data_IF_145871954621
#
_entry.id   IF_145871954621
#
_cell.length_a   1.000
_cell.length_b   1.000
_cell.length_c   1.000
_cell.angle_alpha   90.00
_cell.angle_beta   90.00
_cell.angle_gamma   90.00
#
_symmetry.space_group_name_H-M   'P 1'
#
loop_
_entity.id
_entity.type
_entity.pdbx_description
1 polymer ?
#
# COMPACT_ATOMS: atom_id res chain seq x y z
N UNK A 1 -38.31 65.55 36.09
CA UNK A 1 -37.51 65.12 37.10
C UNK A 1 -36.45 63.82 36.91
N UNK A 2 -35.14 63.81 37.05
CA UNK A 2 -34.78 62.74 36.39
C UNK A 2 -34.15 62.27 38.07
N UNK A 3 -34.68 61.25 38.32
CA UNK A 3 -34.43 60.16 39.63
C UNK A 3 -33.59 58.86 39.63
N UNK A 4 -31.95 59.62 39.78
CA UNK A 4 -30.65 58.54 39.94
C UNK A 4 -30.64 57.67 40.45
N UNK A 5 -30.77 56.38 40.00
CA UNK A 5 -30.97 55.21 40.91
C UNK A 5 -28.80 55.11 40.84
N UNK A 6 -28.63 54.89 41.67
CA UNK A 6 -27.44 54.55 42.42
C UNK A 6 -26.86 52.92 42.33
N UNK A 7 -26.22 53.08 41.16
CA UNK A 7 -25.41 51.35 41.35
C UNK A 7 -24.86 51.22 42.04
N UNK A 8 -25.52 49.71 43.00
CA UNK A 8 -24.51 48.78 43.97
C UNK A 8 -23.26 48.28 43.50
N UNK A 9 -22.31 48.31 44.17
CA UNK A 9 -21.11 48.01 44.57
C UNK A 9 -21.13 46.63 44.38
N UNK A 10 -20.66 45.90 43.16
CA UNK A 10 -20.62 44.35 43.57
C UNK A 10 -19.20 43.77 44.17
N UNK A 11 -19.01 43.56 45.27
CA UNK A 11 -17.96 42.53 46.00
C UNK A 11 -17.61 41.72 45.02
N UNK A 12 -16.11 41.71 44.71
CA UNK A 12 -15.14 40.81 44.17
C UNK A 12 -15.19 39.59 44.81
N UNK A 13 -15.49 38.63 43.90
CA UNK A 13 -15.24 37.22 44.37
C UNK A 13 -13.87 37.41 44.17
N UNK A 14 -12.74 36.10 45.39
CA UNK A 14 -11.60 36.24 45.21
C UNK A 14 -11.23 35.68 43.99
N UNK A 15 -10.18 36.07 43.38
CA UNK A 15 -9.31 35.39 42.30
C UNK A 15 -9.11 33.87 42.44
N UNK A 16 -9.19 32.82 41.91
CA UNK A 16 -8.76 31.48 42.09
C UNK A 16 -7.63 32.12 41.13
N UNK A 17 -6.04 31.97 41.57
CA UNK A 17 -5.14 32.03 40.74
C UNK A 17 -4.99 30.23 39.88
N UNK A 18 -5.15 30.21 38.81
CA UNK A 18 -4.80 28.81 38.06
C UNK A 18 -3.75 28.62 38.05
N UNK A 19 -2.95 27.81 38.60
CA UNK A 19 -1.46 27.04 38.71
C UNK A 19 -1.47 26.86 36.93
N UNK A 20 -0.19 27.64 36.77
CA UNK A 20 0.33 27.10 35.45
C UNK A 20 0.41 25.64 35.43
N UNK A 21 -0.27 25.86 33.93
CA UNK A 21 0.38 24.00 33.59
C UNK A 21 1.86 23.59 33.43
N UNK A 22 1.70 22.80 34.30
CA UNK A 22 3.25 22.01 34.16
C UNK A 22 3.56 21.91 32.73
N UNK A 23 5.13 22.38 32.12
CA UNK A 23 5.58 22.24 31.06
C UNK A 23 5.70 20.87 30.56
N UNK A 24 4.54 20.34 29.62
CA UNK A 24 4.50 19.00 29.31
C UNK A 24 6.28 18.90 28.79
N UNK A 25 6.86 17.73 29.04
CA UNK A 25 8.15 17.30 28.91
C UNK A 25 8.10 17.40 26.53
N UNK A 26 8.73 17.57 26.21
CA UNK A 26 9.06 17.95 24.93
C UNK A 26 9.36 16.49 24.62
N UNK A 27 8.27 15.60 24.07
CA UNK A 27 8.79 14.35 23.48
C UNK A 27 9.58 14.41 22.45
N UNK A 28 10.62 14.41 22.56
CA UNK A 28 11.87 14.25 21.71
C UNK A 28 10.70 14.00 20.24
N UNK A 29 11.24 15.25 19.61
CA UNK A 29 10.75 15.03 17.89
C UNK A 29 11.49 14.03 17.05
N UNK A 30 10.33 12.62 16.98
CA UNK A 30 11.50 11.76 15.97
C UNK A 30 12.03 12.26 14.83
N UNK A 31 13.46 11.70 14.48
CA UNK A 31 14.31 12.26 13.53
C UNK A 31 13.28 12.33 12.12
N UNK A 32 13.26 13.63 11.79
CA UNK A 32 12.13 13.61 10.18
C UNK A 32 12.77 12.27 9.48
N UNK A 33 11.87 11.94 9.04
CA UNK A 33 12.36 10.69 7.69
C UNK A 33 13.41 11.03 6.78
N UNK A 34 14.59 10.51 6.57
CA UNK A 34 15.72 10.70 5.27
C UNK A 34 15.50 10.12 4.58
N UNK A 35 15.20 10.24 3.11
CA UNK A 35 15.11 9.99 2.15
C UNK A 35 16.80 9.54 1.65
N UNK A 36 16.55 8.20 1.23
CA UNK A 36 17.82 8.13 1.05
C UNK A 36 17.89 7.05 -0.82
N UNK A 37 18.62 7.93 -1.73
CA UNK A 37 17.88 7.31 -3.00
C UNK A 37 18.96 6.08 -3.29
N UNK A 38 18.25 5.12 -4.18
CA UNK A 38 18.67 3.73 -4.33
C UNK A 38 20.18 3.97 -4.85
N UNK A 39 20.58 3.04 -4.55
CA UNK A 39 22.43 2.65 -4.85
C UNK A 39 22.55 1.74 -6.20
N UNK A 40 21.28 1.26 -6.58
CA UNK A 40 21.05 0.39 -7.92
C UNK A 40 19.64 0.22 -8.22
N UNK A 41 19.67 0.21 -9.34
CA UNK A 41 18.46 0.24 -10.26
C UNK A 41 18.07 -1.33 -10.37
N UNK A 42 16.65 -1.65 -10.29
CA UNK A 42 15.99 -3.11 -10.50
C UNK A 42 14.94 -3.34 -11.92
N UNK A 43 15.30 -4.59 -12.34
CA UNK A 43 13.99 -5.05 -12.98
C UNK A 43 13.96 -5.93 -12.49
N UNK A 44 12.57 -6.22 -12.28
CA UNK A 44 11.20 -7.06 -11.72
C UNK A 44 10.48 -7.78 -12.75
N UNK A 45 10.48 -9.06 -12.73
CA UNK A 45 9.95 -9.71 -13.18
C UNK A 45 8.62 -10.64 -12.64
N UNK A 46 7.63 -10.31 -12.78
CA UNK A 46 6.39 -11.05 -12.28
C UNK A 46 5.74 -12.32 -13.12
N UNK A 47 5.48 -13.19 -12.88
CA UNK A 47 4.53 -14.26 -13.42
C UNK A 47 2.92 -13.76 -12.80
N UNK A 48 2.41 -14.01 -13.94
CA UNK A 48 0.98 -13.71 -13.65
C UNK A 48 -0.05 -15.26 -12.90
N UNK A 49 -0.34 -14.98 -11.95
CA UNK A 49 -1.33 -16.67 -11.94
C UNK A 49 -1.60 -17.62 -12.81
N UNK A 50 -2.11 -16.70 -14.11
CA UNK A 50 -2.55 -18.06 -15.45
C UNK A 50 -1.27 -18.82 -15.80
N UNK A 51 -0.25 -18.04 -15.61
CA UNK A 51 1.47 -18.84 -16.31
C UNK A 51 1.70 -19.75 -15.19
N UNK A 52 1.41 -19.88 -13.68
CA UNK A 52 2.07 -20.55 -12.86
C UNK A 52 1.21 -21.80 -12.98
N UNK A 53 -0.35 -21.38 -13.28
CA UNK A 53 -1.02 -22.65 -13.80
C UNK A 53 -0.98 -23.53 -14.74
N UNK A 54 -0.43 -22.93 -15.95
CA UNK A 54 -0.13 -23.38 -17.39
C UNK A 54 1.38 -23.95 -17.12
N UNK A 55 1.71 -24.45 -15.52
CA UNK A 55 3.31 -24.68 -15.03
C UNK A 55 4.66 -23.90 -15.73
N UNK A 56 3.82 -22.94 -15.93
CA UNK A 56 5.60 -22.42 -15.84
C UNK A 56 5.96 -21.55 -14.86
N UNK A 57 7.43 -21.77 -14.80
CA UNK A 57 8.30 -21.89 -13.32
C UNK A 57 8.86 -20.37 -13.72
N UNK A 58 9.70 -19.85 -12.86
CA UNK A 58 10.27 -18.70 -12.94
C UNK A 58 11.36 -19.12 -13.35
N UNK A 59 12.04 -20.12 -13.37
CA UNK A 59 12.92 -21.00 -13.25
C UNK A 59 13.62 -21.18 -14.93
N UNK A 60 12.51 -21.67 -15.92
CA UNK A 60 12.12 -21.52 -16.86
C UNK A 60 12.46 -20.21 -17.95
N UNK A 61 11.64 -19.11 -17.72
CA UNK A 61 11.38 -17.52 -18.05
C UNK A 61 12.77 -17.36 -17.49
N UNK A 62 13.11 -17.47 -16.39
CA UNK A 62 14.95 -16.76 -16.48
C UNK A 62 15.87 -17.67 -17.19
N UNK A 63 15.68 -18.91 -17.60
CA UNK A 63 16.48 -19.13 -18.60
C UNK A 63 16.65 -18.96 -19.99
N UNK A 64 15.20 -18.74 -20.55
CA UNK A 64 14.50 -18.20 -21.63
C UNK A 64 15.73 -16.56 -21.80
N UNK A 65 15.04 -16.04 -20.70
CA UNK A 65 16.04 -14.77 -20.31
C UNK A 65 17.26 -14.60 -20.73
N UNK A 66 18.23 -15.79 -20.28
CA UNK A 66 19.63 -16.04 -20.02
C UNK A 66 19.94 -15.59 -21.71
N UNK A 67 19.26 -17.09 -22.19
CA UNK A 67 19.57 -17.50 -23.79
C UNK A 67 19.08 -16.49 -24.51
N UNK A 68 18.39 -15.29 -24.50
CA UNK A 68 18.08 -14.46 -24.94
C UNK A 68 19.06 -13.10 -24.98
N UNK A 69 19.04 -12.53 -23.62
CA UNK A 69 19.72 -11.34 -23.49
C UNK A 69 21.28 -11.73 -22.98
N UNK A 70 22.27 -11.17 -23.75
CA UNK A 70 23.64 -11.14 -24.05
C UNK A 70 23.67 -9.63 -22.56
N UNK A 71 24.36 -10.27 -20.72
CA UNK A 71 24.55 -8.97 -20.39
C UNK A 71 25.94 -7.88 -20.74
N UNK A 72 26.58 -8.55 -21.26
CA UNK A 72 27.49 -7.79 -22.50
C UNK A 72 27.24 -6.55 -23.57
N UNK A 73 26.47 -7.29 -23.82
CA UNK A 73 25.89 -6.28 -25.42
C UNK A 73 24.97 -5.21 -24.45
N UNK A 74 24.85 -5.16 -23.10
CA UNK A 74 24.47 -3.99 -22.19
C UNK A 74 25.42 -3.58 -21.24
N UNK A 75 26.74 -3.67 -21.57
CA UNK A 75 27.77 -3.04 -20.36
C UNK A 75 27.64 -3.48 -19.17
N UNK A 76 26.92 -4.30 -18.84
CA UNK A 76 26.86 -4.41 -17.28
C UNK A 76 27.58 -5.37 -16.84
N UNK A 77 28.43 -5.31 -16.11
CA UNK A 77 29.25 -6.16 -15.60
C UNK A 77 28.92 -7.43 -13.93
N UNK A 78 27.93 -6.59 -13.90
CA UNK A 78 27.32 -7.79 -12.71
C UNK A 78 25.76 -7.54 -12.58
N UNK A 79 24.93 -8.54 -12.27
CA UNK A 79 23.32 -8.60 -12.43
C UNK A 79 23.41 -9.50 -10.15
N UNK A 80 22.36 -8.82 -9.87
CA UNK A 80 22.19 -9.34 -8.72
C UNK A 80 20.82 -9.85 -8.15
N UNK A 81 20.79 -11.28 -8.40
CA UNK A 81 18.90 -11.53 -8.27
C UNK A 81 18.67 -11.47 -6.75
N UNK A 82 17.42 -11.03 -6.74
CA UNK A 82 16.37 -10.97 -5.40
C UNK A 82 15.41 -11.62 -5.59
N UNK A 83 14.40 -12.71 -4.65
CA UNK A 83 13.20 -12.66 -4.40
C UNK A 83 12.67 -11.68 -4.06
N UNK A 84 11.52 -10.96 -4.20
CA UNK A 84 10.32 -9.93 -3.68
C UNK A 84 9.48 -10.52 -2.77
N UNK A 85 9.27 -9.85 -1.83
CA UNK A 85 8.01 -10.59 -0.93
C UNK A 85 7.27 -10.95 -1.34
N UNK A 86 6.49 -10.69 -2.23
CA UNK A 86 5.78 -11.24 -3.36
C UNK A 86 6.48 -12.55 -3.98
N UNK A 87 7.39 -12.51 -4.31
CA UNK A 87 7.91 -14.04 -4.94
C UNK A 87 8.15 -13.85 -6.49
N UNK A 88 8.11 -12.78 -6.93
CA UNK A 88 8.67 -11.90 -8.04
C UNK A 88 9.94 -12.21 -8.03
N UNK A 89 10.75 -12.34 -9.40
CA UNK A 89 12.22 -12.00 -9.50
C UNK A 89 12.68 -10.58 -9.28
N UNK A 90 13.54 -9.91 -8.87
CA UNK A 90 13.99 -9.21 -8.81
C UNK A 90 15.52 -9.04 -9.19
N UNK A 91 15.90 -8.52 -10.20
CA UNK A 91 17.05 -8.12 -11.11
C UNK A 91 17.72 -6.88 -10.95
N UNK A 92 18.78 -6.86 -9.89
CA UNK A 92 19.64 -5.58 -9.52
C UNK A 92 20.40 -5.50 -10.49
N UNK A 93 20.68 -4.72 -11.26
CA UNK A 93 21.62 -3.78 -12.08
C UNK A 93 22.38 -2.94 -11.11
N UNK A 94 23.69 -3.30 -10.92
CA UNK A 94 25.58 -2.55 -9.75
C UNK A 94 26.14 -2.03 -11.20
N UNK A 95 26.33 -0.87 -11.07
CA UNK A 95 27.62 -0.15 -11.91
C UNK A 95 27.59 1.21 -11.92
N UNK A 96 27.71 2.03 -12.77
CA UNK A 96 28.00 3.39 -12.85
C UNK A 96 26.45 3.61 -14.45
N UNK A 97 25.98 4.33 -14.09
CA UNK A 97 25.05 4.84 -14.89
C UNK A 97 23.99 3.72 -14.94
N UNK A 98 23.39 2.85 -14.07
CA UNK A 98 22.93 1.64 -14.15
C UNK A 98 21.03 2.36 -14.16
N UNK A 99 20.98 3.68 -14.19
CA UNK A 99 19.28 3.89 -14.71
C UNK A 99 19.56 3.48 -16.17
N UNK A 100 19.86 4.30 -17.16
CA UNK A 100 19.51 3.70 -18.59
C UNK A 100 19.86 2.47 -18.91
N UNK A 101 21.22 1.34 -18.56
CA UNK A 101 20.87 0.15 -18.67
C UNK A 101 19.85 -0.61 -18.19
N UNK A 102 19.59 0.11 -17.38
CA UNK A 102 18.64 -1.33 -16.59
C UNK A 102 16.98 -0.50 -17.58
N UNK A 103 16.78 0.43 -18.34
CA UNK A 103 15.60 0.76 -19.27
C UNK A 103 16.02 -0.23 -20.14
N UNK A 104 17.13 -0.16 -20.72
CA UNK A 104 17.70 -1.35 -21.81
C UNK A 104 17.22 -2.61 -21.18
N UNK A 105 17.61 -2.85 -20.45
CA UNK A 105 17.21 -4.36 -20.06
C UNK A 105 15.95 -4.67 -19.62
N UNK A 106 15.38 -3.82 -19.23
CA UNK A 106 14.12 -4.17 -18.99
C UNK A 106 13.10 -3.60 -20.58
N UNK A 107 13.29 -3.02 -21.72
CA UNK A 107 12.78 -3.04 -22.88
C UNK A 107 12.85 -4.24 -23.06
N UNK A 108 14.35 -4.46 -23.65
CA UNK A 108 14.35 -6.35 -24.00
C UNK A 108 14.01 -7.00 -23.56
N UNK A 109 13.70 -6.94 -22.11
CA UNK A 109 12.83 -8.41 -21.29
C UNK A 109 11.66 -8.17 -21.57
N UNK A 110 10.63 -6.89 -22.12
CA UNK A 110 9.91 -6.58 -22.65
C UNK A 110 9.45 -7.09 -24.12
N UNK A 111 10.53 -7.34 -24.87
CA UNK A 111 10.04 -7.57 -26.35
C UNK A 111 10.23 -9.03 -26.19
N UNK A 112 10.62 -9.73 -25.25
CA UNK A 112 11.45 -11.01 -25.26
C UNK A 112 9.82 -12.00 -24.65
N UNK A 113 9.59 -11.04 -23.52
CA UNK A 113 8.31 -11.32 -23.06
C UNK A 113 6.69 -11.46 -23.51
N UNK A 114 7.04 -9.86 -24.13
CA UNK A 114 5.34 -9.65 -24.42
C UNK A 114 4.65 -10.13 -25.55
N UNK A 115 4.94 -11.09 -26.12
CA UNK A 115 4.46 -12.46 -26.80
C UNK A 115 3.49 -13.09 -26.11
N UNK A 116 3.01 -13.35 -24.95
CA UNK A 116 2.97 -14.22 -23.99
C UNK A 116 1.77 -13.52 -22.88
N UNK A 117 1.79 -12.80 -22.33
CA UNK A 117 0.84 -12.07 -21.70
C UNK A 117 0.84 -12.83 -19.89
N UNK A 118 1.97 -13.72 -20.00
CA UNK A 118 1.73 -14.71 -18.85
C UNK A 118 3.06 -13.80 -17.92
N UNK A 119 3.95 -13.02 -18.33
CA UNK A 119 5.22 -12.17 -17.71
C UNK A 119 4.97 -10.78 -17.91
N UNK A 120 5.27 -9.91 -16.43
CA UNK A 120 5.09 -8.80 -16.49
C UNK A 120 6.16 -8.29 -16.25
N UNK A 121 7.13 -7.54 -17.00
CA UNK A 121 8.55 -6.91 -17.01
C UNK A 121 7.77 -5.19 -16.36
N UNK A 122 8.44 -4.82 -15.36
CA UNK A 122 8.70 -3.35 -14.55
C UNK A 122 9.57 -2.92 -13.92
N UNK A 123 9.66 -2.07 -14.28
CA UNK A 123 10.52 -0.80 -13.70
C UNK A 123 10.46 -0.44 -12.55
N UNK A 124 10.52 -1.18 -11.09
CA UNK A 124 10.31 -0.24 -9.76
C UNK A 124 11.16 0.55 -9.56
N UNK A 125 11.34 1.87 -9.59
CA UNK A 125 12.03 3.04 -8.60
C UNK A 125 11.31 3.18 -7.41
N UNK A 126 12.40 3.60 -5.98
CA UNK A 126 11.86 4.30 -5.03
C UNK A 126 11.32 5.40 -4.81
N UNK A 127 10.22 5.29 -4.70
CA UNK A 127 8.98 6.50 -4.39
C UNK A 127 9.00 6.97 -3.01
N UNK A 128 8.59 7.76 -2.86
CA UNK A 128 8.36 8.78 -1.52
C UNK A 128 6.92 9.37 -1.49
N UNK A 129 6.46 9.45 -0.76
CA UNK A 129 4.99 9.84 -0.42
C UNK A 129 5.27 11.43 0.49
N UNK A 130 4.70 11.96 -0.71
CA UNK A 130 4.26 13.38 -0.17
C UNK A 130 3.04 13.94 0.10
N UNK A 131 2.45 14.88 0.82
CA UNK A 131 1.54 15.34 1.21
C UNK A 131 1.66 16.90 0.63
N UNK A 132 0.60 17.10 -0.54
CA UNK A 132 0.20 18.77 -0.83
C UNK A 132 -0.50 19.26 -0.79
N UNK A 133 -0.27 20.17 0.40
CA UNK A 133 -1.70 21.48 0.78
C UNK A 133 -1.91 22.56 0.84
N UNK A 134 -2.81 22.71 0.80
CA UNK A 134 -3.01 24.41 0.29
C UNK A 134 -3.64 24.92 -0.87
N UNK A 135 -3.96 23.75 -1.82
CA UNK A 135 -4.40 24.00 -3.42
C UNK A 135 -5.68 24.79 -2.99
N UNK A 136 -6.13 25.27 -4.26
CA UNK A 136 -7.45 26.04 -4.46
C UNK A 136 -8.00 25.21 -5.14
N UNK A 137 -9.90 25.19 -5.08
CA UNK A 137 -10.59 24.28 -5.95
C UNK A 137 -10.15 24.29 -7.55
N UNK A 138 -9.87 25.25 -7.41
CA UNK A 138 -9.69 25.08 -10.16
C UNK A 138 -8.58 23.94 -9.71
N UNK A 139 -7.62 23.47 -8.84
CA UNK A 139 -6.38 22.42 -9.04
C UNK A 139 -6.76 21.17 -9.74
N UNK A 140 -6.16 20.93 -11.01
CA UNK A 140 -6.24 19.86 -11.44
C UNK A 140 -5.45 18.79 -10.73
N UNK A 141 -5.49 16.87 -11.10
CA UNK A 141 -4.64 16.49 -10.80
C UNK A 141 -3.12 16.26 -11.56
N UNK A 142 -3.60 17.04 -13.01
CA UNK A 142 -2.34 17.14 -13.70
C UNK A 142 -1.46 18.18 -13.57
N UNK A 143 -1.93 19.42 -13.13
CA UNK A 143 -1.18 20.72 -13.15
C UNK A 143 -0.35 20.08 -11.54
N UNK A 144 -0.88 19.65 -10.35
CA UNK A 144 -0.05 18.85 -9.40
C UNK A 144 1.42 18.11 -10.16
N UNK A 145 0.85 17.58 -10.97
CA UNK A 145 1.80 16.25 -11.47
C UNK A 145 2.84 17.04 -12.66
N UNK A 146 2.26 17.82 -13.03
CA UNK A 146 3.33 18.94 -13.97
C UNK A 146 4.05 19.54 -13.21
N UNK A 147 3.84 20.48 -12.04
CA UNK A 147 4.26 21.28 -11.18
C UNK A 147 5.42 20.10 -10.29
N UNK A 148 4.81 19.11 -9.75
CA UNK A 148 6.04 18.13 -9.08
C UNK A 148 7.13 17.52 -10.13
N UNK A 149 6.66 17.65 -11.73
CA UNK A 149 7.42 17.05 -12.00
C UNK A 149 8.70 18.30 -13.08
N UNK A 150 8.48 19.36 -13.36
CA UNK A 150 8.96 20.22 -12.83
C UNK A 150 10.23 20.84 -12.29
N UNK A 151 9.36 20.73 -10.92
CA UNK A 151 10.48 21.28 -9.78
C UNK A 151 11.25 19.80 -9.12
N UNK A 152 10.43 18.98 -9.19
CA UNK A 152 11.59 17.08 -8.95
C UNK A 152 12.65 17.23 -10.51
N UNK A 153 12.41 17.37 -11.78
CA UNK A 153 13.42 16.85 -12.78
C UNK A 153 13.02 15.47 -13.03
N UNK A 154 11.56 15.60 -13.47
CA UNK A 154 11.29 13.93 -13.17
C UNK A 154 10.05 14.25 -14.58
N UNK A 155 9.83 12.60 -14.80
CA UNK A 155 8.87 12.46 -15.82
C UNK A 155 7.65 12.28 -15.17
N UNK A 156 6.48 13.17 -16.13
CA UNK A 156 5.25 12.93 -15.50
C UNK A 156 4.59 11.73 -15.26
N UNK A 157 4.93 10.98 -16.02
CA UNK A 157 4.44 9.67 -15.84
C UNK A 157 4.90 8.07 -14.81
N UNK A 158 6.02 9.44 -13.70
CA UNK A 158 6.68 8.43 -12.57
C UNK A 158 5.87 8.88 -10.99
N UNK A 159 4.76 10.04 -11.36
CA UNK A 159 4.45 10.69 -10.39
C UNK A 159 2.95 10.26 -10.47
N UNK A 160 2.95 9.50 -9.32
CA UNK A 160 1.25 9.33 -9.16
C UNK A 160 0.04 10.24 -8.31
N UNK A 161 -0.76 10.59 -8.42
CA UNK A 161 -1.39 12.17 -7.88
C UNK A 161 -2.75 11.22 -7.61
N UNK A 162 -3.03 11.73 -6.31
CA UNK A 162 -4.08 10.73 -5.29
C UNK A 162 -5.26 11.38 -5.88
N UNK A 163 -6.45 11.15 -5.63
CA UNK A 163 -7.83 12.16 -5.24
C UNK A 163 -7.77 13.36 -4.43
N UNK A 164 -8.14 14.72 -5.07
CA UNK A 164 -8.08 15.64 -4.24
C UNK A 164 -8.79 15.92 -3.15
N UNK A 165 -8.85 16.06 -1.82
CA UNK A 165 -9.16 16.04 -0.90
C UNK A 165 -9.46 17.32 0.13
N UNK A 166 -10.55 17.99 0.24
CA UNK A 166 -10.77 18.89 0.97
C UNK A 166 -10.44 19.24 2.13
N UNK A 167 -9.22 20.02 3.19
CA UNK A 167 -9.61 19.58 4.55
C UNK A 167 -10.37 20.75 5.51
N UNK A 168 -10.29 20.53 6.63
CA UNK A 168 -10.93 21.44 7.66
C UNK A 168 -10.74 22.80 6.83
N UNK A 169 -9.87 23.18 6.42
CA UNK A 169 -9.53 24.68 6.05
C UNK A 169 -10.26 25.51 4.77
N UNK A 170 -11.09 24.31 4.33
CA UNK A 170 -11.78 24.60 3.50
C UNK A 170 -11.00 24.24 1.53
N UNK A 171 -9.60 24.48 1.57
CA UNK A 171 -8.37 24.65 0.99
C UNK A 171 -8.27 22.47 0.64
N UNK A 172 -7.69 22.75 -0.32
CA UNK A 172 -7.52 20.86 -1.10
C UNK A 172 -6.16 20.48 -0.66
N UNK A 173 -5.59 19.68 -0.07
CA UNK A 173 -4.65 18.57 -0.07
C UNK A 173 -5.14 17.42 -1.04
N UNK A 174 -3.26 17.15 -1.47
CA UNK A 174 -3.64 15.55 -2.39
C UNK A 174 -2.21 15.08 -1.78
N UNK A 175 -2.48 13.82 -1.77
CA UNK A 175 -1.44 12.75 -1.51
C UNK A 175 -0.75 12.39 -3.29
N UNK A 176 1.02 12.64 -3.35
CA UNK A 176 1.67 12.41 -4.36
C UNK A 176 2.55 11.24 -4.16
N UNK A 177 3.08 10.47 -4.96
CA UNK A 177 4.25 9.79 -5.08
C UNK A 177 4.76 9.75 -6.25
N UNK A 178 6.25 10.82 -5.76
CA UNK A 178 7.51 10.70 -6.71
C UNK A 178 8.67 10.06 -5.83
N UNK A 179 9.21 10.08 -7.26
CA UNK A 179 10.71 8.97 -6.89
C UNK A 179 11.46 9.86 -5.70
N UNK A 180 12.23 9.48 -5.02
CA UNK A 180 12.93 9.88 -3.53
C UNK A 180 13.96 11.11 -4.39
N UNK A 181 14.32 11.05 -5.55
CA UNK A 181 15.40 12.07 -5.63
C UNK A 181 14.62 13.69 -6.34
N UNK A 182 13.31 13.28 -6.77
CA UNK A 182 12.40 14.48 -6.60
C UNK A 182 11.87 14.69 -5.87
N UNK A 183 11.48 14.10 -4.81
CA UNK A 183 10.80 14.48 -3.62
C UNK A 183 11.86 15.14 -2.52
N UNK A 184 12.71 15.23 -2.81
CA UNK A 184 13.86 15.93 -1.82
C UNK A 184 14.00 17.02 -1.85
N UNK A 185 14.02 17.31 -3.27
CA UNK A 185 13.96 18.71 -4.00
C UNK A 185 12.51 19.69 -3.51
N UNK A 186 11.54 18.97 -3.91
CA UNK A 186 9.96 19.51 -3.63
C UNK A 186 10.08 19.74 -2.35
N UNK A 187 10.36 18.77 -1.04
CA UNK A 187 10.38 19.19 0.27
C UNK A 187 11.07 20.18 0.72
N UNK A 188 12.35 20.87 -0.19
CA UNK A 188 13.25 21.29 0.58
C UNK A 188 12.68 23.40 0.07
N UNK A 189 10.98 22.85 -0.40
CA UNK A 189 10.84 24.57 -0.94
C UNK A 189 9.26 24.30 -0.46
N UNK A 190 8.69 25.39 -1.40
CA UNK A 190 7.92 25.84 -1.46
C UNK A 190 7.08 25.09 -3.01
N UNK A 191 5.63 24.63 -3.02
CA UNK A 191 5.67 24.30 -4.92
C UNK A 191 4.43 24.98 -5.33
N UNK A 192 4.69 25.72 -6.53
CA UNK A 192 4.08 26.67 -6.89
C UNK A 192 3.14 25.58 -8.07
N UNK A 193 1.73 25.54 -7.53
CA UNK A 193 0.71 24.95 -8.65
C UNK A 193 0.04 26.05 -9.23
N UNK A 194 0.01 26.09 -10.38
CA UNK A 194 -0.69 27.26 -10.93
C UNK A 194 0.23 28.82 -10.26
N UNK A 195 -1.02 29.48 -9.39
CA UNK A 195 -0.39 30.59 -8.56
C UNK A 195 -0.73 30.43 -7.70
N UNK A 196 -0.92 29.22 -7.15
CA UNK A 196 -0.72 28.86 -5.57
C UNK A 196 0.25 28.28 -5.08
N UNK A 197 1.17 28.81 -4.08
CA UNK A 197 2.12 28.26 -3.05
C UNK A 197 1.20 27.58 -2.03
N UNK A 198 1.74 25.91 -3.05
CA UNK A 198 1.39 24.97 -1.89
C UNK A 198 2.93 24.50 -0.67
N UNK A 199 2.06 23.93 0.19
CA UNK A 199 2.99 23.06 1.26
C UNK A 199 3.33 21.78 1.23
N UNK A 200 4.44 21.17 0.87
CA UNK A 200 5.01 20.11 0.82
C UNK A 200 4.96 19.14 1.94
N UNK A 201 4.43 18.16 2.98
CA UNK A 201 4.97 17.35 3.65
C UNK A 201 5.60 16.05 3.12
N UNK A 202 6.43 16.01 3.92
CA UNK A 202 6.74 14.33 3.45
C UNK A 202 5.86 13.65 4.26
N UNK A 203 5.63 12.37 4.03
CA UNK A 203 4.95 11.08 4.76
C UNK A 203 5.90 10.17 4.85
N UNK A 204 5.45 9.98 6.38
CA UNK A 204 6.08 8.47 6.52
C UNK A 204 5.81 7.36 6.02
N UNK A 205 6.61 6.26 5.33
CA UNK A 205 6.40 4.93 4.56
C UNK A 205 5.74 4.41 5.62
N UNK A 206 4.49 4.12 4.79
CA UNK A 206 3.54 2.78 5.98
C UNK A 206 4.16 1.92 6.23
N UNK A 207 3.71 1.48 7.05
CA UNK A 207 3.87 0.29 7.43
C UNK A 207 3.70 -1.04 6.71
N UNK A 208 4.33 -2.11 6.04
CA UNK A 208 3.97 -3.29 5.27
C UNK A 208 3.04 -4.10 6.19
N UNK A 209 1.33 -4.23 5.69
CA UNK A 209 0.61 -4.65 6.30
C UNK A 209 0.23 -6.17 5.39
N UNK A 210 -0.11 -7.32 5.77
CA UNK A 210 -0.50 -8.64 5.27
C UNK A 210 -2.24 -8.06 4.89
N UNK A 211 -2.47 -8.26 3.46
CA UNK A 211 -4.08 -7.93 2.96
C UNK A 211 -4.76 -9.47 4.16
N UNK A 212 -3.92 -10.69 4.28
CA UNK A 212 -5.03 -11.59 4.99
C UNK A 212 -5.10 -11.71 6.21
N UNK A 213 -3.92 -11.44 6.86
CA UNK A 213 -3.92 -11.41 8.44
C UNK A 213 -4.26 -10.09 9.24
N UNK A 214 -4.74 -8.71 8.35
CA UNK A 214 -3.51 -7.62 8.66
C UNK A 214 -2.78 -7.00 9.69
N UNK A 215 -1.99 -8.33 10.22
CA UNK A 215 -0.94 -8.05 10.76
C UNK A 215 0.37 -6.95 10.13
N UNK A 216 1.13 -6.19 10.58
CA UNK A 216 2.11 -5.10 10.07
C UNK A 216 3.39 -6.30 9.99
N UNK A 217 4.31 -6.14 8.88
CA UNK A 217 5.56 -6.95 8.70
C UNK A 217 5.66 -8.13 7.59
N UNK A 218 4.49 -8.50 6.93
CA UNK A 218 5.09 -9.56 6.34
C UNK A 218 3.87 -8.97 4.76
N UNK A 219 3.27 -10.01 3.40
CA UNK A 219 2.62 -9.57 2.88
C UNK A 219 1.65 -10.59 2.77
N UNK A 220 0.73 -10.78 1.99
CA UNK A 220 -0.25 -12.36 2.23
C UNK A 220 0.67 -13.75 1.48
N UNK A 221 1.49 -13.48 0.45
CA UNK A 221 1.98 -15.00 -0.33
C UNK A 221 3.38 -15.14 1.20
N UNK A 222 3.06 -14.81 2.04
CA UNK A 222 4.05 -15.26 2.69
C UNK A 222 3.42 -15.59 4.38
N UNK A 223 2.07 -15.01 4.95
CA UNK A 223 1.29 -15.20 5.80
C UNK A 223 0.70 -16.61 5.83
N UNK A 224 1.26 -17.25 7.37
CA UNK A 224 0.86 -18.66 7.59
C UNK A 224 -0.17 -18.13 8.36
N UNK A 225 -0.75 -17.16 8.81
CA UNK A 225 -1.97 -17.06 9.57
C UNK A 225 -3.50 -17.49 9.01
N UNK A 226 -3.88 -18.68 9.22
CA UNK A 226 -5.21 -19.74 9.62
C UNK A 226 -6.28 -18.27 9.17
N UNK A 227 -6.58 -17.59 10.11
CA UNK A 227 -7.61 -16.74 9.81
C UNK A 227 -7.55 -15.68 8.86
N UNK A 228 -8.38 -15.47 7.44
CA UNK A 228 -8.35 -14.52 6.73
C UNK A 228 -9.49 -13.44 6.98
N UNK A 229 -8.90 -12.37 7.24
CA UNK A 229 -9.18 -11.05 7.49
C UNK A 229 -9.18 -10.06 6.33
N UNK A 230 -9.11 -10.19 5.42
CA UNK A 230 -8.91 -9.52 4.12
C UNK A 230 -9.85 -8.76 3.57
N UNK A 231 -11.27 -9.52 4.05
CA UNK A 231 -12.47 -8.35 3.70
C UNK A 231 -13.28 -7.59 4.57
N UNK A 232 -12.48 -7.68 5.61
CA UNK A 232 -13.02 -6.54 7.17
C UNK A 232 -12.63 -5.54 6.64
N UNK A 233 -13.49 -4.76 7.12
CA UNK A 233 -13.37 -2.98 6.92
C UNK A 233 -12.38 -2.48 7.49
N UNK A 234 -11.09 -1.83 7.34
CA UNK A 234 -10.57 -1.36 7.87
C UNK A 234 -10.24 -0.18 9.37
N UNK A 235 -11.84 0.29 8.93
CA UNK A 235 -12.75 1.18 9.97
C UNK A 235 -13.11 0.21 10.96
N UNK A 236 -14.35 0.07 10.83
CA UNK A 236 -15.04 -0.98 12.05
C UNK A 236 -14.75 -2.44 12.00
N UNK A 237 -14.13 -3.03 11.41
CA UNK A 237 -14.04 -4.74 11.14
C UNK A 237 -15.04 -5.68 10.60
N UNK A 238 -16.43 -5.03 10.23
CA UNK A 238 -17.25 -5.64 9.65
C UNK A 238 -16.59 -6.14 8.47
N UNK A 239 -17.49 -7.27 7.40
CA UNK A 239 -17.17 -7.63 6.11
C UNK A 239 -18.40 -6.82 5.41
N UNK A 240 -18.13 -7.24 4.13
CA UNK A 240 -19.06 -6.12 3.27
C UNK A 240 -18.93 -4.95 2.43
N UNK A 241 -18.34 -4.12 3.38
CA UNK A 241 -18.55 -3.23 2.47
C UNK A 241 -16.47 -2.62 2.76
N UNK A 242 -16.16 -1.31 1.88
CA UNK A 242 -14.95 -0.31 2.20
C UNK A 242 -15.19 0.53 3.31
N UNK A 243 -13.52 0.88 3.85
CA UNK A 243 -13.39 2.06 4.51
C UNK A 243 -13.71 3.28 4.78
N UNK A 244 -14.03 3.29 3.14
CA UNK A 244 -14.19 4.99 2.34
C UNK A 244 -15.48 5.49 3.08
N UNK A 245 -16.45 4.58 2.29
CA UNK A 245 -17.92 4.53 2.50
C UNK A 245 -18.83 4.10 4.00
N UNK A 246 -17.65 3.01 5.08
CA UNK A 246 -18.15 3.26 6.68
C UNK A 246 -17.90 4.46 7.14
N UNK A 247 -19.49 4.37 7.67
CA UNK A 247 -19.88 5.46 8.84
C UNK A 247 -19.73 5.22 10.31
N UNK A 248 -19.81 3.56 10.69
CA UNK A 248 -19.49 3.04 11.84
C UNK A 248 -18.72 3.11 12.72
N UNK A 249 -18.71 3.12 14.45
CA UNK A 249 -17.41 3.45 15.26
C UNK A 249 -16.61 2.48 14.35
N UNK A 250 -15.17 3.53 14.21
CA UNK A 250 -14.18 2.95 14.56
C UNK A 250 -13.71 1.40 15.20
N UNK A 251 -13.41 0.66 15.20
CA UNK A 251 -13.40 -0.75 15.95
C UNK A 251 -11.72 -1.71 14.84
N UNK A 252 -11.21 -1.66 15.93
CA UNK A 252 -10.20 -2.44 15.33
C UNK A 252 -9.79 -3.92 15.63
N UNK A 253 -10.24 -4.59 15.42
CA UNK A 253 -10.52 -5.68 15.63
C UNK A 253 -8.71 -6.89 15.91
N UNK A 254 -7.77 -6.33 15.39
CA UNK A 254 -6.72 -6.97 16.13
C UNK A 254 -6.16 -6.04 17.19
N UNK A 255 -6.70 -5.03 17.99
CA UNK A 255 -6.53 -4.53 18.96
C UNK A 255 -7.41 -5.30 20.31
N UNK A 256 -8.87 -5.52 19.54
CA UNK A 256 -9.72 -6.21 20.70
C UNK A 256 -9.27 -7.40 20.97
N UNK A 257 -8.63 -8.51 19.82
CA UNK A 257 -8.61 -9.76 20.24
C UNK A 257 -7.03 -9.91 21.12
N UNK A 258 -6.44 -8.78 21.01
CA UNK A 258 -5.02 -8.21 21.55
C UNK A 258 -5.43 -7.88 23.07
N UNK A 259 -6.67 -7.83 23.52
CA UNK A 259 -7.15 -7.09 25.09
C UNK A 259 -6.64 -5.58 25.30
N UNK A 260 -6.25 -4.76 24.11
CA UNK A 260 -6.24 -3.41 24.05
C UNK A 260 -7.46 -2.66 23.31
N UNK A 261 -6.70 -1.23 24.10
CA UNK A 261 -7.85 -0.47 23.70
C UNK A 261 -8.45 0.02 21.55
N UNK A 262 -9.47 -1.01 21.66
CA UNK A 262 -9.83 -1.18 20.41
C UNK A 262 -10.76 -0.04 19.50
N UNK A 263 -11.24 1.23 20.07
CA UNK A 263 -11.76 2.19 19.24
C UNK A 263 -11.25 3.36 18.60
N UNK A 264 -10.58 2.82 17.22
CA UNK A 264 -9.63 3.26 16.44
C UNK A 264 -9.28 2.56 15.08
N UNK A 265 -9.41 3.27 14.37
CA UNK A 265 -8.96 2.70 12.91
C UNK A 265 -7.71 2.21 12.94
N UNK A 266 -7.94 0.54 12.22
CA UNK A 266 -6.70 -0.65 12.04
C UNK A 266 -5.52 0.20 10.89
N UNK A 267 -4.46 0.60 11.80
CA UNK A 267 -3.30 1.18 11.28
C UNK A 267 -3.72 2.37 11.46
N UNK A 268 -4.08 3.66 12.36
CA UNK A 268 -3.84 4.80 12.81
C UNK A 268 -2.90 4.85 13.17
N UNK A 269 -2.33 6.32 13.82
CA UNK A 269 -0.80 5.99 14.56
C UNK A 269 -1.65 5.71 16.15
N UNK A 270 -2.72 5.58 16.40
CA UNK A 270 -2.88 5.00 17.88
C UNK A 270 -3.35 3.63 17.89
N UNK A 271 -3.06 3.10 16.64
CA UNK A 271 -2.94 1.44 16.45
C UNK A 271 -1.90 0.65 17.07
N UNK A 272 -2.36 0.19 18.08
CA UNK A 272 -1.04 -1.02 18.89
C UNK A 272 -0.90 -2.32 18.74
N UNK A 273 -1.59 -2.66 17.68
CA UNK A 273 -1.40 -3.85 17.04
C UNK A 273 -0.55 -4.92 16.97
N UNK A 274 -0.39 -5.85 17.84
CA UNK A 274 1.15 -7.01 18.12
C UNK A 274 1.15 -6.71 16.27
N UNK A 275 3.35 -6.74 16.22
CA UNK A 275 4.14 -6.90 15.00
C UNK A 275 3.99 -8.65 14.96
N UNK A 276 3.51 -9.02 14.10
CA UNK A 276 3.91 -10.74 13.78
C UNK A 276 4.85 -10.61 12.43
N UNK A 277 6.12 -10.47 13.28
CA UNK A 277 7.67 -10.59 12.79
C UNK A 277 7.92 -11.96 12.31
N UNK A 278 7.24 -12.25 11.06
CA UNK A 278 7.78 -13.60 10.39
C UNK A 278 9.62 -13.65 9.94
N UNK A 279 9.98 -14.95 10.18
CA UNK A 279 11.38 -14.92 10.18
C UNK A 279 11.87 -15.36 8.52
N UNK A 280 12.60 -14.55 8.03
CA UNK A 280 12.68 -15.11 6.62
C UNK A 280 12.95 -16.02 6.58
N UNK A 281 11.93 -17.29 5.89
CA UNK A 281 12.40 -18.30 5.20
C UNK A 281 12.79 -17.64 3.90
N UNK A 282 13.62 -18.90 3.31
CA UNK A 282 13.93 -19.02 2.15
C UNK A 282 12.95 -19.69 1.45
N UNK A 283 12.40 -18.97 0.33
CA UNK A 283 11.14 -19.86 -0.56
C UNK A 283 12.19 -21.02 -0.85
N UNK A 284 11.95 -22.28 -0.17
CA UNK A 284 11.89 -23.45 -1.17
C UNK A 284 11.27 -23.53 -1.43
N UNK A 285 11.23 -23.85 -2.94
CA UNK A 285 9.88 -24.17 -3.61
C UNK A 285 9.34 -25.78 -2.85
N UNK A 286 7.60 -25.26 -2.51
CA UNK A 286 7.12 -26.23 -2.01
C UNK A 286 6.82 -27.39 -3.04
N UNK A 287 7.33 -28.24 -3.23
CA UNK A 287 6.95 -29.61 -3.51
C UNK A 287 5.58 -30.02 -3.33
N UNK A 288 4.72 -30.08 -5.05
CA UNK A 288 3.55 -30.67 -4.34
C UNK A 288 3.65 -31.84 -3.45
N UNK A 289 2.58 -31.40 -2.27
CA UNK A 289 1.90 -32.54 -1.81
C UNK A 289 0.42 -32.28 -1.61
N UNK A 290 -0.12 -34.04 -2.13
CA UNK A 290 -1.29 -34.32 -2.32
C UNK A 290 -2.34 -33.81 -1.99
N UNK A 291 -3.62 -33.41 -3.08
CA UNK A 291 -4.93 -32.60 -2.93
C UNK A 291 -5.57 -34.26 -2.70
N UNK A 292 -5.58 -34.25 -1.03
CA UNK A 292 -7.09 -35.12 -1.29
C UNK A 292 -8.02 -34.88 -1.95
N UNK A 293 -8.36 -35.33 -2.45
CA UNK A 293 -9.81 -35.33 -3.43
C UNK A 293 -10.74 -35.55 -2.92
N UNK A 294 -11.76 -34.63 -2.67
CA UNK A 294 -13.13 -34.37 -2.07
C UNK A 294 -13.92 -35.20 -3.11
N UNK A 295 -14.80 -36.31 -2.93
CA UNK A 295 -15.71 -36.59 -3.86
C UNK A 295 -17.00 -36.33 -3.74
N UNK A 296 -17.85 -35.96 -4.91
CA UNK A 296 -18.66 -35.10 -4.96
C UNK A 296 -20.17 -35.79 -4.47
N UNK A 297 -21.22 -35.58 -4.10
CA UNK A 297 -22.31 -36.26 -3.62
C UNK A 297 -22.84 -36.60 -4.06
N UNK A 298 -23.07 -37.98 -4.92
CA UNK A 298 -24.27 -38.60 -5.10
C UNK A 298 -25.29 -38.58 -4.08
N UNK A 299 -26.16 -38.17 -5.26
CA UNK A 299 -27.64 -38.36 -4.44
C UNK A 299 -28.80 -37.77 -5.16
N UNK A 300 -29.31 -37.76 -6.26
CA UNK A 300 -30.43 -37.94 -7.18
C UNK A 300 -31.55 -39.06 -6.44
N UNK A 301 -32.25 -39.19 -5.68
CA UNK A 301 -33.26 -39.24 -5.45
C UNK A 301 -34.45 -39.46 -6.94
N UNK A 302 -34.40 -40.88 -7.64
CA UNK A 302 -35.60 -40.29 -8.28
C UNK A 302 -36.33 -42.13 -8.29
N UNK A 303 -37.46 -42.08 -8.24
CA UNK A 303 -38.45 -42.73 -8.58
C UNK A 303 -38.18 -44.68 -8.36
N UNK A 304 -39.17 -44.69 -6.94
CA UNK A 304 -39.53 -46.32 -6.58
C UNK A 304 -41.04 -46.32 -7.29
N UNK A 305 -41.00 -46.84 -8.38
CA UNK A 305 -43.33 -47.35 -8.67
C UNK A 305 -43.31 -48.88 -7.72
N UNK A 306 -44.33 -48.75 -7.30
CA UNK A 306 -44.80 -49.77 -6.80
C UNK A 306 -46.20 -50.44 -7.70
N UNK A 307 -45.53 -51.24 -8.14
CA UNK A 307 -46.56 -52.63 -8.56
C UNK A 307 -46.80 -53.49 -8.03
N UNK A 308 -48.08 -53.83 -7.56
CA UNK A 308 -49.15 -54.55 -7.14
C UNK A 308 -50.20 -55.02 -7.65
N UNK A 309 -49.59 -55.71 -8.45
CA UNK A 309 -51.07 -57.11 -9.13
C UNK A 309 -52.29 -57.09 -8.77
N UNK A 310 -53.10 -57.21 -10.31
CA UNK A 310 -54.32 -58.21 -10.39
C UNK A 310 -55.07 -58.72 -9.38
N UNK A 311 -56.35 -58.32 -10.35
CA UNK A 311 -57.49 -59.14 -9.98
C UNK A 311 -58.22 -59.41 -10.77
N UNK A 312 -58.56 -59.86 -12.36
CA UNK A 312 -59.35 -60.64 -12.94
C UNK A 312 -60.86 -60.43 -11.83
N UNK A 313 -62.00 -60.36 -12.44
CA UNK A 313 -63.18 -61.27 -13.11
C UNK A 313 -64.54 -61.18 -13.15
N UNK A 314 -65.66 -61.05 -14.17
CA UNK A 314 -66.63 -61.05 -14.58
C UNK A 314 -67.59 -59.35 -14.15
#
# INVERSE_FOLDING_TARGET
>A
MASVVKRGLREKAPAVIRSAPMPKEREKAKPAPKLRAPKTSAVVVTLHPTAVEKGVTYAKVLAEARQRVNLKDLEIESVRFRRAATGASIIEVSGADNAPKADLLADRLREVFGNGGDVTVSRPTKTAELLVAGLDDSVTKEEVAEAVGAKGGCAVDRVKVGPLRQERSGLFAVWVACPVEAAKRVVEGKLLVGWVSARVKLLERRELRCFKCLHSGHVKARCTAVVDRGLQCYRCGQMGHRAADCNAAPHCTLCAEAGKAASHRLGSKSCSAPKKRMVRRVFVASSAGPQQAQTPPSGVEAMETENLTTHNDE
#
